data_IF_708129578335
#
_entry.id   IF_708129578335
#
_cell.length_a   1.000
_cell.length_b   1.000
_cell.length_c   1.000
_cell.angle_alpha   90.00
_cell.angle_beta   90.00
_cell.angle_gamma   90.00
#
_symmetry.space_group_name_H-M   'P 1'
#
loop_
_entity.id
_entity.type
_entity.pdbx_description
1 polymer ?
#
# COMPACT_ATOMS: atom_id res chain seq x y z
N UNK A 1 -16.08 -8.73 7.54
CA UNK A 1 -16.85 -9.18 6.45
C UNK A 1 -17.78 -10.27 6.49
N UNK A 2 -16.74 -11.73 6.96
CA UNK A 2 -17.15 -12.61 6.91
C UNK A 2 -18.34 -13.08 8.34
N UNK A 3 -17.86 -12.31 9.64
CA UNK A 3 -18.64 -12.32 10.96
C UNK A 3 -19.95 -11.29 10.43
N UNK A 4 -19.54 -10.31 9.79
CA UNK A 4 -20.97 -9.36 9.60
C UNK A 4 -21.87 -10.49 8.73
N UNK A 5 -21.65 -11.19 7.66
CA UNK A 5 -22.40 -12.04 6.87
C UNK A 5 -22.84 -13.32 7.52
N UNK A 6 -22.44 -13.26 8.70
CA UNK A 6 -23.16 -14.90 9.44
C UNK A 6 -24.28 -14.17 10.73
N UNK A 7 -23.48 -13.22 10.67
CA UNK A 7 -24.95 -12.01 11.69
C UNK A 7 -26.02 -11.95 10.75
N UNK A 8 -25.27 -11.36 9.44
CA UNK A 8 -26.96 -11.68 8.70
C UNK A 8 -27.72 -12.68 8.39
N UNK A 9 -26.94 -13.45 7.88
CA UNK A 9 -27.07 -15.39 8.16
C UNK A 9 -28.64 -15.37 9.70
N UNK A 10 -27.65 -15.47 10.63
CA UNK A 10 -28.33 -15.61 12.00
C UNK A 10 -29.83 -14.45 12.03
N UNK A 11 -29.69 -13.00 11.62
CA UNK A 11 -31.10 -12.31 11.49
C UNK A 11 -31.83 -13.12 10.52
N UNK A 12 -31.62 -13.26 9.66
CA UNK A 12 -32.32 -13.72 9.03
C UNK A 12 -33.49 -14.77 9.28
N UNK A 13 -32.59 -15.40 9.59
CA UNK A 13 -32.93 -17.41 10.47
C UNK A 13 -33.79 -16.81 11.67
N UNK A 14 -33.87 -15.88 12.38
CA UNK A 14 -34.65 -15.23 13.51
C UNK A 14 -36.21 -14.55 12.59
N UNK A 15 -35.57 -13.87 11.96
CA UNK A 15 -36.80 -13.34 10.93
C UNK A 15 -38.24 -14.47 10.54
N UNK A 16 -37.07 -15.20 9.64
CA UNK A 16 -37.75 -16.71 9.34
C UNK A 16 -38.95 -17.25 10.23
N UNK A 17 -37.93 -17.38 11.57
CA UNK A 17 -38.73 -17.89 12.53
C UNK A 17 -39.32 -17.05 13.11
N UNK A 18 -39.92 -15.98 13.33
CA UNK A 18 -40.81 -14.83 13.54
C UNK A 18 -41.36 -15.34 13.00
N UNK A 19 -41.62 -15.24 11.70
CA UNK A 19 -42.25 -14.82 10.79
C UNK A 19 -43.66 -16.36 10.31
N UNK A 20 -42.99 -17.64 11.08
CA UNK A 20 -43.23 -19.35 11.14
C UNK A 20 -43.91 -18.82 12.24
N UNK A 21 -44.05 -18.26 13.31
CA UNK A 21 -44.95 -18.15 14.66
C UNK A 21 -46.18 -16.69 14.41
N UNK A 22 -45.38 -16.30 13.75
CA UNK A 22 -46.62 -14.98 13.86
C UNK A 22 -47.76 -14.87 12.80
N UNK A 23 -48.64 -15.52 12.31
CA UNK A 23 -49.39 -15.87 11.22
C UNK A 23 -51.18 -15.48 11.24
N UNK A 24 -50.82 -14.53 12.36
CA UNK A 24 -52.33 -13.54 12.25
C UNK A 24 -51.87 -12.31 10.97
N UNK A 25 -53.24 -12.58 11.08
CA UNK A 25 -53.61 -11.08 9.54
C UNK A 25 -54.65 -9.83 10.41
N UNK A 26 -54.13 -8.95 10.09
CA UNK A 26 -55.23 -7.60 9.60
C UNK A 26 -55.19 -7.09 8.63
N UNK A 27 -56.30 -6.24 8.64
CA UNK A 27 -57.04 -5.44 7.33
C UNK A 27 -56.31 -4.12 7.88
N UNK A 28 -55.48 -3.64 6.46
CA UNK A 28 -54.85 -2.26 6.75
C UNK A 28 -54.83 -1.46 5.67
N UNK A 29 -55.55 -0.32 6.10
CA UNK A 29 -55.60 0.82 5.32
C UNK A 29 -54.34 1.92 5.31
N UNK A 30 -54.10 2.18 3.46
CA UNK A 30 -53.25 3.64 3.46
C UNK A 30 -53.81 4.23 2.68
N UNK A 31 -54.40 5.27 3.20
CA UNK A 31 -55.10 6.43 2.15
C UNK A 31 -56.02 5.88 1.93
N UNK A 32 -55.91 5.68 0.00
CA UNK A 32 -57.34 4.89 -0.38
C UNK A 32 -57.00 3.93 -0.73
N UNK A 33 -56.53 3.34 -0.19
CA UNK A 33 -56.10 1.44 -0.54
C UNK A 33 -56.42 0.58 0.73
N UNK A 34 -56.98 -0.39 0.76
CA UNK A 34 -57.24 -0.67 1.51
C UNK A 34 -56.77 -2.48 0.78
N UNK A 35 -55.82 -3.39 2.09
CA UNK A 35 -55.64 -4.42 1.72
C UNK A 35 -56.44 -5.27 2.97
N UNK A 36 -57.00 -6.28 3.10
CA UNK A 36 -57.63 -7.23 3.68
C UNK A 36 -56.60 -8.65 4.24
N UNK A 37 -56.63 -8.71 5.26
CA UNK A 37 -55.90 -10.28 5.71
C UNK A 37 -54.48 -9.77 5.01
N UNK A 38 -53.80 -9.24 5.68
CA UNK A 38 -52.18 -8.91 5.63
C UNK A 38 -51.62 -9.45 6.96
N UNK A 39 -50.94 -10.76 6.09
CA UNK A 39 -50.05 -10.88 7.40
C UNK A 39 -49.27 -10.05 8.50
N UNK A 40 -49.18 -10.30 9.88
CA UNK A 40 -48.56 -9.39 10.58
C UNK A 40 -46.86 -9.35 10.46
N UNK A 41 -46.57 -10.55 10.25
CA UNK A 41 -45.23 -10.86 9.86
C UNK A 41 -44.61 -9.74 8.15
N UNK A 42 -45.43 -9.89 7.27
CA UNK A 42 -44.95 -8.97 6.35
C UNK A 42 -44.23 -7.64 6.29
N UNK A 43 -44.62 -6.99 6.66
CA UNK A 43 -44.06 -5.51 7.32
C UNK A 43 -42.78 -5.75 7.73
N UNK A 44 -42.47 -6.43 8.62
CA UNK A 44 -40.95 -6.77 9.42
C UNK A 44 -40.10 -7.84 8.55
N UNK A 45 -40.72 -8.55 7.98
CA UNK A 45 -39.88 -9.64 6.68
C UNK A 45 -39.44 -8.13 5.54
N UNK A 46 -40.41 -7.47 5.14
CA UNK A 46 -39.97 -6.22 4.00
C UNK A 46 -38.81 -5.26 4.87
N UNK A 47 -39.03 -5.05 5.87
CA UNK A 47 -38.21 -3.86 6.64
C UNK A 47 -36.50 -4.92 6.81
N UNK A 48 -36.48 -6.18 7.40
CA UNK A 48 -35.05 -6.75 6.94
C UNK A 48 -34.27 -6.96 5.98
N UNK A 49 -35.49 -7.26 5.06
CA UNK A 49 -34.87 -7.19 3.48
C UNK A 49 -34.05 -6.47 3.08
N UNK A 50 -35.28 -5.03 3.48
CA UNK A 50 -34.41 -3.94 3.00
C UNK A 50 -33.22 -3.47 3.65
N UNK A 51 -33.25 -3.61 4.52
CA UNK A 51 -31.76 -3.28 5.47
C UNK A 51 -30.91 -4.23 5.35
N UNK A 52 -30.85 -5.81 4.90
CA UNK A 52 -30.09 -6.79 5.12
C UNK A 52 -29.83 -6.54 3.15
N UNK A 53 -30.32 -6.24 2.31
CA UNK A 53 -29.96 -5.91 0.31
C UNK A 53 -29.10 -4.08 0.92
N UNK A 54 -29.16 -3.46 1.61
CA UNK A 54 -28.66 -2.12 1.87
C UNK A 54 -26.75 -2.90 2.33
N UNK A 55 -27.05 -3.46 4.03
CA UNK A 55 -26.08 -4.08 4.00
C UNK A 55 -24.98 -5.09 3.09
N UNK A 56 -25.61 -5.73 1.99
CA UNK A 56 -24.72 -6.87 1.64
C UNK A 56 -24.50 -5.51 0.15
N UNK A 57 -24.94 -4.83 -0.46
CA UNK A 57 -24.21 -3.68 -1.14
C UNK A 57 -23.59 -3.09 -0.67
N UNK A 58 -23.54 -2.66 0.74
CA UNK A 58 -22.23 -1.88 1.88
C UNK A 58 -21.24 -3.04 1.55
N UNK A 59 -21.32 -4.26 1.97
CA UNK A 59 -20.36 -5.31 1.82
C UNK A 59 -19.88 -5.30 0.83
N UNK A 60 -20.16 -5.56 -0.54
CA UNK A 60 -19.86 -5.97 -1.58
C UNK A 60 -18.78 -4.41 -2.68
N UNK A 61 -19.27 -3.39 -2.04
CA UNK A 61 -19.10 -1.90 -2.51
C UNK A 61 -17.36 -2.00 -1.54
N UNK A 62 -17.63 -1.87 0.22
CA UNK A 62 -16.67 -2.28 1.37
C UNK A 62 -14.98 -3.30 0.52
N UNK A 63 -15.90 -4.59 0.13
CA UNK A 63 -15.38 -5.65 -0.03
C UNK A 63 -14.22 -5.21 -2.01
N UNK A 64 -15.54 -4.74 -2.50
CA UNK A 64 -14.63 -4.54 -3.93
C UNK A 64 -13.59 -2.81 -3.41
N UNK A 65 -13.70 -2.29 -2.54
CA UNK A 65 -12.85 -0.75 -2.34
C UNK A 65 -11.42 -1.15 -1.40
N UNK A 66 -11.50 -2.11 -0.62
CA UNK A 66 -10.57 -2.70 0.05
C UNK A 66 -9.69 -3.65 -0.17
N UNK A 67 -10.53 -4.60 -1.49
CA UNK A 67 -9.97 -6.04 -2.58
C UNK A 67 -9.14 -4.53 -3.59
N UNK A 68 -9.76 -3.51 -3.99
CA UNK A 68 -7.98 -3.01 -5.02
C UNK A 68 -7.64 -2.18 -4.06
N UNK A 69 -7.24 -1.76 -3.13
CA UNK A 69 -6.55 -1.53 -2.36
C UNK A 69 -5.04 -2.22 -1.89
N UNK A 70 -5.47 -3.79 -1.64
CA UNK A 70 -4.56 -4.62 -1.18
C UNK A 70 -4.45 -5.54 -2.22
N UNK A 71 -4.73 -5.63 -3.36
CA UNK A 71 -4.36 -6.39 -4.58
C UNK A 71 -3.38 -5.44 -5.56
N UNK A 72 -3.69 -3.87 -5.43
CA UNK A 72 -2.64 -3.10 -5.89
C UNK A 72 -1.48 -2.33 -5.28
N UNK A 73 -1.06 -2.63 -3.41
CA UNK A 73 -0.47 -2.99 -2.96
C UNK A 73 0.26 -4.17 -3.19
N UNK A 74 -0.04 -5.48 -3.65
CA UNK A 74 0.76 -6.87 -3.89
C UNK A 74 1.33 -6.64 -5.23
N UNK A 75 0.78 -6.05 -6.44
CA UNK A 75 1.06 -5.49 -7.53
C UNK A 75 2.42 -4.93 -7.21
N UNK A 76 2.38 -3.62 -6.44
CA UNK A 76 3.26 -2.35 -6.41
C UNK A 76 4.59 -3.24 -5.33
N UNK A 77 4.63 -4.18 -4.53
CA UNK A 77 5.57 -4.80 -3.88
C UNK A 77 6.34 -5.74 -4.63
N UNK A 78 5.74 -6.86 -5.27
CA UNK A 78 6.33 -7.38 -6.40
C UNK A 78 7.53 -6.67 -7.34
N UNK A 79 6.88 -5.94 -7.99
CA UNK A 79 7.55 -4.70 -8.54
C UNK A 79 8.74 -3.99 -8.39
N UNK A 80 8.44 -3.89 -6.90
CA UNK A 80 9.52 -3.12 -6.20
C UNK A 80 10.92 -4.17 -5.45
N UNK A 81 10.43 -5.26 -5.12
CA UNK A 81 10.74 -6.86 -4.85
C UNK A 81 12.31 -7.08 -6.28
N UNK A 82 11.23 -6.70 -7.88
CA UNK A 82 12.47 -7.32 -8.30
C UNK A 82 13.26 -6.69 -8.57
N UNK A 83 12.71 -4.88 -8.52
CA UNK A 83 13.92 -3.39 -8.48
C UNK A 83 14.75 -3.84 -7.40
N UNK A 84 14.78 -4.43 -6.72
CA UNK A 84 15.65 -4.17 -5.54
C UNK A 84 16.43 -5.55 -5.56
N UNK A 85 15.83 -6.60 -6.19
CA UNK A 85 17.09 -7.72 -6.45
C UNK A 85 17.90 -6.97 -7.75
N UNK A 86 17.37 -6.46 -8.44
CA UNK A 86 18.02 -5.85 -9.79
C UNK A 86 19.18 -5.16 -9.32
N UNK A 87 19.10 -4.45 -8.87
CA UNK A 87 19.94 -3.09 -7.36
C UNK A 87 20.81 -3.92 -6.78
N UNK A 88 20.57 -4.80 -6.32
CA UNK A 88 21.57 -5.74 -5.54
C UNK A 88 22.43 -6.37 -6.52
N UNK A 89 22.12 -7.12 -7.56
CA UNK A 89 22.77 -8.17 -8.57
C UNK A 89 24.16 -7.05 -9.19
N UNK A 90 23.30 -5.72 -9.79
CA UNK A 90 24.24 -4.64 -10.15
C UNK A 90 25.26 -3.80 -9.42
N UNK A 91 24.67 -3.76 -7.72
CA UNK A 91 25.72 -3.26 -6.40
C UNK A 91 26.71 -4.63 -6.95
N UNK A 92 26.59 -5.68 -6.92
CA UNK A 92 27.53 -6.80 -6.60
C UNK A 92 28.39 -6.66 -7.92
N UNK A 93 27.85 -6.79 -8.73
CA UNK A 93 28.69 -6.75 -10.22
C UNK A 93 29.32 -5.42 -10.25
N UNK A 94 29.44 -4.28 -9.68
CA UNK A 94 29.55 -2.55 -9.08
C UNK A 94 30.96 -2.51 -8.30
N UNK A 95 30.98 -3.43 -7.60
CA UNK A 95 31.97 -4.10 -6.65
C UNK A 95 32.90 -4.93 -7.20
N UNK A 96 33.13 -6.01 -7.89
CA UNK A 96 33.48 -6.53 -8.78
C UNK A 96 34.39 -6.19 -9.64
N UNK A 97 33.70 -5.52 -10.40
CA UNK A 97 34.56 -4.54 -11.11
C UNK A 97 35.35 -3.10 -10.72
N UNK A 98 34.69 -3.10 -9.54
CA UNK A 98 35.82 -1.85 -8.59
C UNK A 98 36.79 -2.95 -8.00
N UNK A 99 36.62 -4.07 -7.83
CA UNK A 99 37.66 -4.97 -6.96
C UNK A 99 38.97 -5.07 -8.46
N UNK A 100 38.18 -5.47 -9.49
CA UNK A 100 39.24 -5.66 -10.25
C UNK A 100 39.87 -4.72 -11.17
N UNK A 101 39.86 -3.37 -11.36
CA UNK A 101 40.14 -2.24 -11.66
C UNK A 101 41.14 -1.69 -10.82
N UNK A 102 40.89 -1.88 -9.03
CA UNK A 102 41.81 -1.44 -8.60
C UNK A 102 42.84 -2.83 -8.27
N UNK A 103 42.46 -4.04 -8.88
CA UNK A 103 43.89 -4.70 -9.17
C UNK A 103 44.72 -4.33 -9.75
N UNK A 104 44.32 -4.24 -11.12
CA UNK A 104 44.83 -3.83 -12.57
C UNK A 104 45.38 -2.62 -11.88
N UNK A 105 45.16 -1.83 -11.63
CA UNK A 105 45.53 -0.24 -10.76
C UNK A 105 47.04 -0.75 -9.95
N UNK A 106 46.55 -2.24 -8.89
CA UNK A 106 47.72 -1.95 -8.16
C UNK A 106 48.77 -2.72 -8.97
N UNK A 107 48.22 -3.69 -9.50
CA UNK A 107 49.47 -3.78 -11.07
C UNK A 107 50.32 -3.17 -11.59
N UNK A 108 49.75 -1.82 -12.14
CA UNK A 108 50.32 -1.00 -12.67
C UNK A 108 51.63 -0.19 -11.87
N UNK A 109 50.76 0.03 -10.52
CA UNK A 109 51.65 0.62 -9.50
C UNK A 109 53.21 0.06 -9.04
N UNK A 110 52.95 -1.27 -9.53
CA UNK A 110 54.10 -2.48 -8.80
C UNK A 110 54.76 -2.29 -10.52
N UNK A 111 54.10 -2.06 -11.45
CA UNK A 111 55.14 -2.04 -13.12
C UNK A 111 55.87 -0.98 -12.39
N UNK A 112 55.21 0.19 -12.49
CA UNK A 112 55.71 1.48 -12.62
C UNK A 112 56.49 1.62 -11.24
N UNK A 113 56.31 1.35 -10.02
CA UNK A 113 57.87 1.30 -8.72
C UNK A 113 58.24 0.31 -9.31
N UNK A 114 58.41 -1.09 -9.64
CA UNK A 114 59.72 -1.34 -10.20
C UNK A 114 60.47 -0.92 -10.98
N UNK A 115 59.89 0.11 -11.95
CA UNK A 115 60.61 0.89 -12.45
C UNK A 115 61.40 2.52 -12.04
N UNK A 116 61.02 2.94 -11.02
CA UNK A 116 60.70 3.84 -10.40
C UNK A 116 61.61 3.98 -8.50
N UNK A 117 61.46 2.45 -8.32
CA UNK A 117 62.79 2.53 -7.38
C UNK A 117 64.22 2.39 -7.69
N UNK A 118 64.49 3.00 -9.01
CA UNK A 118 65.36 3.50 -9.64
C UNK A 118 65.85 5.08 -9.31
N UNK A 119 64.60 5.73 -9.08
CA UNK A 119 64.33 7.45 -9.05
C UNK A 119 63.76 7.93 -8.25
N UNK A 120 62.82 7.86 -6.94
CA UNK A 120 62.09 8.81 -6.30
C UNK A 120 62.76 8.17 -4.71
N UNK A 121 63.56 8.89 -4.33
CA UNK A 121 63.58 8.86 -2.72
C UNK A 121 63.47 10.42 -2.36
N UNK A 122 62.81 10.82 -3.39
CA UNK A 122 62.91 12.36 -3.41
C UNK A 122 61.24 13.15 -4.42
N UNK A 123 60.01 13.13 -3.30
CA UNK A 123 59.22 14.37 -3.76
C UNK A 123 58.16 13.94 -3.06
N UNK A 124 57.98 15.02 -1.95
CA UNK A 124 56.65 15.56 -1.82
C UNK A 124 55.77 14.13 -1.03
N UNK A 125 54.83 15.01 0.09
CA UNK A 125 54.93 16.16 0.82
C UNK A 125 53.81 17.32 -0.24
N UNK A 126 52.98 16.74 -0.47
CA UNK A 126 51.81 17.48 -0.95
C UNK A 126 50.05 16.93 -1.09
N UNK A 127 49.57 17.68 -0.40
CA UNK A 127 48.18 18.28 -0.52
C UNK A 127 46.99 17.04 -0.48
N UNK A 128 45.90 17.35 0.44
CA UNK A 128 45.30 17.07 1.20
C UNK A 128 43.69 17.76 0.81
N UNK A 129 42.78 17.00 -0.51
CA UNK A 129 41.80 17.83 -0.87
C UNK A 129 40.86 17.76 0.68
N UNK A 130 40.15 18.88 1.15
CA UNK A 130 38.91 19.60 1.12
C UNK A 130 37.97 18.22 1.45
N UNK A 131 37.02 18.99 3.04
CA UNK A 131 36.06 18.60 3.54
C UNK A 131 34.71 17.89 2.15
N UNK A 132 34.25 16.88 2.31
CA UNK A 132 32.99 16.72 0.78
C UNK A 132 31.62 17.38 1.80
N UNK A 133 31.19 18.29 1.51
CA UNK A 133 29.53 18.75 2.31
C UNK A 133 28.73 17.97 2.39
N UNK A 134 27.78 17.69 3.43
CA UNK A 134 26.99 16.35 3.32
C UNK A 134 26.06 16.81 2.81
N UNK A 135 25.51 15.89 1.84
CA UNK A 135 24.34 15.55 0.99
C UNK A 135 23.13 15.64 1.85
N UNK A 136 22.51 16.67 1.28
CA UNK A 136 21.08 16.88 1.94
C UNK A 136 19.88 16.10 0.86
N UNK A 137 19.20 15.02 1.71
CA UNK A 137 18.34 14.83 0.34
C UNK A 137 17.20 15.70 -0.20
N UNK A 138 16.87 15.44 -0.98
CA UNK A 138 15.73 16.11 -1.99
C UNK A 138 14.38 15.78 -1.37
N UNK A 139 13.66 16.88 -1.08
CA UNK A 139 12.15 16.06 -0.22
C UNK A 139 11.25 15.80 -1.35
N UNK A 140 11.02 14.40 -1.29
CA UNK A 140 9.64 13.57 -1.95
C UNK A 140 8.71 14.81 -2.41
N UNK A 141 8.08 14.05 -3.25
CA UNK A 141 6.88 14.77 -3.86
C UNK A 141 5.55 14.70 -2.56
N UNK A 142 5.74 13.83 -1.97
CA UNK A 142 4.85 13.51 -0.71
C UNK A 142 5.07 14.48 0.31
N UNK A 143 6.26 15.02 0.64
CA UNK A 143 6.31 16.18 1.59
C UNK A 143 6.17 17.27 1.07
N UNK A 144 6.15 17.57 0.08
CA UNK A 144 5.90 18.46 -0.96
C UNK A 144 4.42 18.98 -0.53
N UNK A 145 3.32 18.04 -1.22
CA UNK A 145 2.24 17.95 -1.00
C UNK A 145 1.62 18.09 0.40
N UNK A 146 2.01 17.25 1.71
CA UNK A 146 1.99 17.77 3.04
C UNK A 146 2.18 19.26 3.18
N UNK A 147 3.42 19.47 2.71
CA UNK A 147 3.45 20.66 3.09
C UNK A 147 2.48 21.82 2.76
N UNK A 148 2.11 22.17 1.33
CA UNK A 148 1.33 22.92 0.61
C UNK A 148 0.19 22.30 1.22
N UNK A 149 -0.55 21.23 1.56
CA UNK A 149 -1.65 21.50 2.77
C UNK A 149 -1.56 21.85 4.03
N UNK A 150 -0.35 21.75 4.39
CA UNK A 150 -0.30 22.63 6.01
C UNK A 150 0.05 24.18 5.72
N UNK A 151 -0.13 24.72 4.85
CA UNK A 151 -0.25 25.74 5.40
C UNK A 151 1.49 26.16 4.97
N UNK A 152 2.44 25.60 5.45
CA UNK A 152 3.93 25.83 5.53
C UNK A 152 4.27 25.79 3.54
N UNK A 153 4.81 26.67 3.04
CA UNK A 153 5.52 26.73 2.38
C UNK A 153 6.69 26.59 2.05
N UNK A 154 7.52 25.91 2.30
CA UNK A 154 9.19 26.24 2.37
C UNK A 154 9.70 27.42 1.64
N UNK A 155 9.80 28.84 2.41
CA UNK A 155 10.17 29.90 1.46
C UNK A 155 11.89 29.48 1.39
N UNK A 156 11.99 30.18 -0.27
CA UNK A 156 13.32 30.22 -0.97
C UNK A 156 14.04 29.24 -1.56
N UNK A 157 13.50 29.64 -3.49
CA UNK A 157 14.72 29.89 -4.18
C UNK A 157 14.88 30.86 -4.54
#
# INVERSE_FOLDING_TARGET
MLLFLLLLIVAGAAVAVYASQNTATHDVTLWQWHWSAVPDWVPVVLAAAVVGALFLLYMLYSGLVHGVRVGSMRRRVTTRESALNDLRRENQRLREENARVRSELRGMDRGVAATDRGAVAASTAADRPRARTPYRPRPTIGERVRAFFSGREPAGY
#
